data_IF_649310170842
#
_entry.id   IF_649310170842
#
_cell.length_a   1.000
_cell.length_b   1.000
_cell.length_c   1.000
_cell.angle_alpha   90.00
_cell.angle_beta   90.00
_cell.angle_gamma   90.00
#
_symmetry.space_group_name_H-M   'P 1'
#
loop_
_entity.id
_entity.type
_entity.pdbx_description
1 polymer ?
#
# COMPACT_ATOMS: atom_id res chain seq x y z
N UNK A 1 31.60 -4.33 -32.42
CA UNK A 1 31.04 -5.48 -32.06
C UNK A 1 30.26 -6.28 -33.39
N UNK A 2 30.64 -7.76 -33.74
CA UNK A 2 30.08 -8.11 -34.80
C UNK A 2 29.34 -9.39 -34.41
N UNK A 3 28.14 -9.43 -34.20
CA UNK A 3 27.53 -10.86 -33.96
C UNK A 3 27.84 -11.70 -35.04
N UNK A 4 27.95 -12.94 -34.09
CA UNK A 4 28.76 -14.03 -34.71
C UNK A 4 27.70 -15.23 -34.44
N UNK A 5 27.00 -15.12 -33.32
CA UNK A 5 25.75 -16.21 -33.25
C UNK A 5 24.82 -15.88 -32.53
N UNK A 6 23.21 -16.32 -32.67
CA UNK A 6 22.26 -16.36 -32.02
C UNK A 6 21.56 -17.65 -32.09
N UNK A 7 21.22 -18.16 -31.04
CA UNK A 7 20.72 -19.39 -30.06
C UNK A 7 19.50 -19.09 -29.54
N UNK A 8 18.72 -19.78 -29.69
CA UNK A 8 17.08 -20.15 -28.87
C UNK A 8 17.48 -21.55 -28.28
N UNK A 9 17.10 -21.45 -26.73
CA UNK A 9 17.40 -22.95 -26.15
C UNK A 9 15.95 -23.37 -26.56
N UNK A 10 16.13 -24.82 -26.72
CA UNK A 10 15.07 -25.78 -26.60
C UNK A 10 14.32 -26.10 -25.12
N UNK A 11 15.20 -25.89 -24.54
CA UNK A 11 15.29 -26.60 -23.30
C UNK A 11 15.02 -25.61 -21.71
N UNK A 12 15.13 -24.26 -22.26
CA UNK A 12 15.14 -23.10 -21.50
C UNK A 12 13.67 -22.01 -22.67
N UNK A 13 13.17 -20.86 -21.88
CA UNK A 13 12.62 -20.23 -22.55
C UNK A 13 13.29 -19.08 -22.74
N UNK A 14 14.73 -19.01 -23.15
CA UNK A 14 16.01 -18.41 -23.32
C UNK A 14 16.67 -17.88 -24.92
N UNK A 15 17.21 -16.98 -24.60
CA UNK A 15 17.95 -16.91 -26.12
C UNK A 15 19.39 -16.00 -25.62
N UNK A 16 20.43 -16.67 -26.51
CA UNK A 16 21.72 -16.46 -26.38
C UNK A 16 22.25 -15.65 -27.75
N UNK A 17 22.64 -14.53 -27.54
CA UNK A 17 23.62 -13.76 -28.59
C UNK A 17 24.99 -13.33 -28.06
N UNK A 18 25.70 -13.83 -28.66
CA UNK A 18 27.11 -13.91 -28.90
C UNK A 18 28.15 -12.78 -30.22
N UNK A 19 28.94 -11.81 -29.14
CA UNK A 19 29.56 -11.17 -30.34
C UNK A 19 30.72 -11.21 -30.17
N UNK A 20 31.85 -10.89 -30.93
CA UNK A 20 33.12 -11.02 -30.57
C UNK A 20 33.57 -9.45 -31.46
N UNK A 21 34.20 -8.81 -30.61
CA UNK A 21 34.73 -7.34 -30.76
C UNK A 21 36.01 -7.49 -31.27
N UNK A 22 36.94 -5.98 -31.55
CA UNK A 22 37.68 -5.84 -32.31
C UNK A 22 39.32 -6.60 -31.57
N UNK A 23 39.35 -6.84 -30.62
CA UNK A 23 39.91 -7.72 -30.01
C UNK A 23 39.80 -8.84 -29.80
N UNK A 24 39.40 -9.60 -30.40
CA UNK A 24 38.57 -10.43 -30.66
C UNK A 24 37.75 -11.59 -28.90
N UNK A 25 37.33 -10.80 -28.66
CA UNK A 25 36.81 -10.65 -26.98
C UNK A 25 35.62 -10.93 -27.28
N UNK A 26 35.14 -12.32 -26.63
CA UNK A 26 33.70 -13.06 -27.18
C UNK A 26 32.65 -12.21 -25.84
N UNK A 27 32.05 -11.43 -26.40
CA UNK A 27 30.77 -11.58 -25.34
C UNK A 27 29.29 -12.08 -25.18
N UNK A 28 28.81 -12.44 -24.59
CA UNK A 28 27.57 -13.37 -24.39
C UNK A 28 26.83 -12.92 -23.75
N UNK A 29 25.09 -12.43 -24.15
CA UNK A 29 24.21 -11.97 -23.34
C UNK A 29 23.05 -13.40 -23.48
N UNK A 30 22.66 -13.35 -22.79
CA UNK A 30 20.79 -14.49 -21.92
C UNK A 30 20.27 -13.30 -22.01
N UNK A 31 19.04 -13.72 -22.32
CA UNK A 31 18.30 -12.97 -22.16
C UNK A 31 17.03 -13.97 -21.85
N UNK A 32 15.78 -13.69 -20.88
CA UNK A 32 14.88 -14.99 -20.75
C UNK A 32 13.46 -14.55 -21.07
N UNK A 33 12.32 -15.46 -21.36
CA UNK A 33 11.35 -15.02 -21.92
C UNK A 33 10.42 -14.09 -20.68
N UNK A 34 10.72 -14.91 -19.77
CA UNK A 34 10.00 -13.68 -18.17
C UNK A 34 10.56 -12.65 -17.94
N UNK A 35 11.65 -11.83 -18.42
CA UNK A 35 11.77 -10.91 -18.29
C UNK A 35 12.02 -10.32 -19.96
N UNK A 36 10.60 -9.17 -19.82
CA UNK A 36 10.30 -8.69 -21.33
C UNK A 36 11.67 -7.38 -21.37
N UNK A 37 12.02 -7.11 -20.57
CA UNK A 37 13.22 -6.02 -19.94
C UNK A 37 14.69 -6.68 -20.74
N UNK A 38 15.18 -7.75 -20.34
CA UNK A 38 16.13 -8.26 -21.03
C UNK A 38 15.91 -8.80 -22.96
N UNK A 39 15.03 -9.38 -23.28
CA UNK A 39 14.30 -9.02 -24.58
C UNK A 39 14.45 -7.99 -25.19
N UNK A 40 13.98 -7.03 -24.37
CA UNK A 40 13.88 -5.31 -25.22
C UNK A 40 15.20 -4.72 -24.87
N UNK A 41 16.55 -5.48 -24.22
CA UNK A 41 17.68 -4.92 -24.24
C UNK A 41 18.39 -5.75 -25.63
N UNK A 42 18.17 -7.19 -25.70
CA UNK A 42 18.89 -7.90 -26.35
C UNK A 42 18.94 -7.12 -27.67
N UNK A 43 17.25 -6.49 -28.11
CA UNK A 43 16.81 -6.17 -29.19
C UNK A 43 18.14 -4.69 -29.72
N UNK A 44 17.69 -3.89 -28.92
CA UNK A 44 18.35 -2.64 -28.86
C UNK A 44 20.05 -3.32 -28.71
N UNK A 45 20.67 -3.97 -28.59
CA UNK A 45 21.78 -4.65 -28.20
C UNK A 45 22.21 -5.11 -29.79
N UNK A 46 21.48 -5.94 -30.16
CA UNK A 46 21.39 -6.21 -31.99
C UNK A 46 21.28 -5.31 -32.98
N UNK A 47 20.52 -3.69 -32.54
CA UNK A 47 20.42 -2.59 -33.43
C UNK A 47 19.81 -2.95 -35.01
N UNK A 48 20.16 -3.13 -35.90
CA UNK A 48 20.08 -3.20 -36.91
C UNK A 48 19.70 -5.05 -37.33
N UNK A 49 20.50 -5.58 -37.32
CA UNK A 49 20.33 -7.01 -37.18
C UNK A 49 19.30 -7.56 -36.11
N UNK A 50 18.48 -6.56 -35.55
CA UNK A 50 17.38 -7.31 -34.53
C UNK A 50 16.19 -7.66 -35.44
N UNK A 51 15.89 -6.68 -36.59
CA UNK A 51 14.89 -7.11 -37.56
C UNK A 51 14.95 -8.64 -38.32
N UNK A 52 16.35 -8.66 -38.10
CA UNK A 52 16.73 -10.57 -39.23
C UNK A 52 16.53 -11.38 -38.29
N UNK A 53 16.21 -11.09 -37.36
CA UNK A 53 16.04 -12.04 -35.59
C UNK A 53 14.72 -11.99 -35.30
N UNK A 54 14.00 -11.22 -35.20
CA UNK A 54 12.59 -10.59 -34.87
C UNK A 54 12.14 -12.43 -34.72
N UNK A 55 11.35 -12.42 -35.92
CA UNK A 55 10.72 -14.12 -35.72
C UNK A 55 11.48 -14.84 -34.38
N UNK A 56 12.96 -15.41 -34.18
CA UNK A 56 13.17 -16.12 -33.35
C UNK A 56 13.24 -15.53 -31.89
N UNK A 57 13.61 -14.27 -31.54
CA UNK A 57 12.82 -13.78 -30.50
C UNK A 57 11.70 -13.39 -30.00
N UNK A 58 10.83 -13.18 -31.21
CA UNK A 58 9.04 -13.18 -30.64
C UNK A 58 8.77 -14.75 -30.15
N UNK A 59 9.20 -16.18 -30.91
CA UNK A 59 9.17 -17.22 -30.65
C UNK A 59 9.90 -17.77 -29.58
N UNK A 60 10.52 -16.75 -28.58
CA UNK A 60 11.32 -17.12 -27.24
C UNK A 60 10.21 -16.17 -26.00
N UNK A 61 9.90 -15.18 -26.19
CA UNK A 61 8.70 -14.41 -25.69
C UNK A 61 6.94 -15.19 -25.76
N UNK A 62 7.37 -15.94 -26.54
CA UNK A 62 5.60 -16.37 -26.96
C UNK A 62 5.65 -17.94 -26.17
N UNK A 63 6.89 -18.21 -25.23
CA UNK A 63 6.87 -19.22 -24.65
C UNK A 63 7.23 -18.75 -22.95
N UNK A 64 6.93 -17.55 -22.69
CA UNK A 64 6.31 -17.53 -21.37
C UNK A 64 5.00 -17.18 -21.37
N UNK A 65 4.89 -17.88 -20.73
CA UNK A 65 3.02 -18.00 -19.98
C UNK A 65 3.17 -17.27 -18.27
N UNK A 66 2.89 -16.16 -18.02
CA UNK A 66 2.64 -15.65 -16.71
C UNK A 66 1.99 -16.76 -16.24
N UNK A 67 2.54 -16.45 -14.45
CA UNK A 67 1.84 -17.91 -13.62
C UNK A 67 0.08 -17.50 -13.66
N UNK A 68 -0.69 -17.92 -13.63
CA UNK A 68 -1.83 -17.71 -13.10
C UNK A 68 -2.27 -16.89 -11.99
N UNK A 69 -3.32 -16.27 -11.57
CA UNK A 69 -3.00 -15.77 -10.51
C UNK A 69 -4.00 -16.45 -9.55
N UNK A 70 -3.74 -16.07 -8.47
CA UNK A 70 -4.45 -16.97 -7.43
C UNK A 70 -6.34 -17.05 -7.33
N UNK A 71 -6.56 -18.09 -7.07
CA UNK A 71 -8.16 -17.61 -6.84
C UNK A 71 -9.01 -16.11 -6.58
N UNK A 72 -9.60 -15.95 -7.00
CA UNK A 72 -10.41 -14.13 -6.40
C UNK A 72 -10.75 -14.56 -4.88
N UNK A 73 -10.81 -15.16 -4.40
CA UNK A 73 -11.78 -15.78 -2.96
C UNK A 73 -10.37 -15.83 -1.87
N UNK A 74 -9.13 -16.37 -2.50
CA UNK A 74 -8.11 -16.16 -1.81
C UNK A 74 -7.22 -14.81 -1.87
N UNK A 75 -6.99 -14.03 -3.14
CA UNK A 75 -6.81 -12.37 -2.87
C UNK A 75 -7.70 -11.57 -2.40
N UNK A 76 -9.06 -12.39 -2.36
CA UNK A 76 -10.13 -11.01 -1.15
C UNK A 76 -9.92 -11.52 -0.14
N UNK A 77 -9.11 -12.34 0.16
CA UNK A 77 -9.23 -12.87 2.02
C UNK A 77 -7.50 -12.42 2.35
N UNK A 78 -7.05 -12.46 1.62
CA UNK A 78 -5.78 -11.78 1.85
C UNK A 78 -5.66 -10.12 1.88
N UNK A 79 -6.55 -9.39 0.93
CA UNK A 79 -6.30 -7.63 0.56
C UNK A 79 -7.78 -7.68 2.10
N UNK A 80 -7.91 -7.89 2.83
CA UNK A 80 -9.33 -8.21 3.93
C UNK A 80 -8.10 -8.17 4.75
N UNK A 81 -7.70 -8.86 5.12
CA UNK A 81 -6.24 -9.63 6.33
C UNK A 81 -5.40 -7.93 6.18
N UNK A 82 -4.80 -7.66 5.17
CA UNK A 82 -3.68 -7.04 4.90
C UNK A 82 -4.45 -5.40 5.35
N UNK A 83 -5.71 -4.74 4.80
CA UNK A 83 -6.56 -3.83 5.08
C UNK A 83 -6.61 -3.43 6.56
N UNK A 84 -7.35 -5.07 7.33
CA UNK A 84 -7.31 -4.80 8.56
C UNK A 84 -5.96 -4.43 9.47
N UNK A 85 -4.96 -4.99 9.32
CA UNK A 85 -3.90 -4.76 9.83
C UNK A 85 -3.31 -3.52 9.38
N UNK A 86 -3.30 -3.11 8.41
CA UNK A 86 -3.21 -1.43 8.04
C UNK A 86 -3.95 -0.62 9.42
N UNK A 87 -4.89 -0.97 8.70
CA UNK A 87 -6.02 0.23 9.99
C UNK A 87 -5.79 0.00 11.10
N UNK A 88 -5.38 -0.96 11.89
CA UNK A 88 -5.11 -1.65 13.69
C UNK A 88 -3.48 -1.15 13.53
N UNK A 89 -2.78 -0.83 12.50
CA UNK A 89 -1.27 -0.10 12.83
C UNK A 89 -1.67 1.54 12.93
N UNK A 90 -2.58 2.32 11.93
CA UNK A 90 -2.91 3.88 11.68
C UNK A 90 -3.35 4.00 13.21
N UNK A 91 -4.77 3.53 13.80
CA UNK A 91 -5.29 2.93 14.57
C UNK A 91 -4.40 3.40 16.60
N UNK A 92 -3.47 2.57 16.08
CA UNK A 92 -2.67 2.52 17.17
C UNK A 92 -1.55 3.69 17.60
N UNK A 93 -1.26 4.53 16.11
CA UNK A 93 -0.43 5.62 16.20
C UNK A 93 -1.78 6.40 17.10
N UNK A 94 -2.54 7.19 16.23
CA UNK A 94 -3.33 8.19 16.94
C UNK A 94 -3.42 7.74 18.61
N UNK A 95 -3.95 6.56 19.15
CA UNK A 95 -3.93 6.36 20.02
C UNK A 95 -3.25 6.12 21.17
N UNK A 96 -1.70 6.55 20.71
CA UNK A 96 -0.30 6.43 21.13
C UNK A 96 -0.60 7.43 22.52
N UNK A 97 -0.07 6.78 23.54
CA UNK A 97 -0.35 7.50 24.79
C UNK A 97 -1.81 7.37 25.97
N UNK A 98 -2.20 6.57 25.23
CA UNK A 98 -3.71 6.68 26.15
C UNK A 98 -3.85 5.31 26.54
N UNK A 99 -3.61 4.60 27.90
CA UNK A 99 -3.97 3.06 28.09
C UNK A 99 -5.84 3.01 27.52
N UNK A 100 -6.06 1.93 27.18
CA UNK A 100 -7.63 1.30 27.31
C UNK A 100 -8.53 1.76 27.93
N UNK A 101 -8.17 1.80 29.26
CA UNK A 101 -9.22 2.24 30.38
C UNK A 101 -9.11 4.02 30.23
N UNK A 102 -8.24 4.37 29.72
CA UNK A 102 -8.61 6.26 30.12
C UNK A 102 -9.45 6.54 28.60
N UNK A 103 -9.29 5.73 27.35
CA UNK A 103 -10.50 5.38 26.24
C UNK A 103 -11.79 5.02 26.10
N UNK A 104 -12.12 4.02 27.53
CA UNK A 104 -13.52 4.16 27.97
C UNK A 104 -13.93 5.15 28.86
N UNK A 105 -13.13 6.35 29.25
CA UNK A 105 -13.98 7.63 29.87
C UNK A 105 -14.42 8.62 29.07
N UNK A 106 -13.28 8.66 27.31
CA UNK A 106 -13.36 9.65 26.86
C UNK A 106 -14.78 10.31 26.02
N UNK A 107 -15.81 9.02 26.40
CA UNK A 107 -17.13 9.48 25.81
C UNK A 107 -17.44 10.38 27.66
N UNK A 108 -17.08 10.30 28.78
CA UNK A 108 -17.43 11.35 29.81
C UNK A 108 -17.05 12.53 29.37
N UNK A 109 -15.68 12.42 29.25
CA UNK A 109 -14.92 13.75 29.15
C UNK A 109 -15.71 14.89 28.34
N UNK A 110 -15.91 14.23 26.81
CA UNK A 110 -16.27 14.48 25.86
C UNK A 110 -17.41 15.09 26.08
N UNK A 111 -18.47 14.39 26.49
CA UNK A 111 -19.87 14.53 26.98
C UNK A 111 -19.49 16.31 27.77
N UNK A 112 -19.03 16.13 28.89
CA UNK A 112 -18.83 17.16 29.75
C UNK A 112 -18.32 18.28 29.30
N UNK A 113 -17.20 18.32 28.62
CA UNK A 113 -16.49 19.30 28.04
C UNK A 113 -17.38 19.81 27.30
N UNK A 114 -18.42 19.24 26.06
CA UNK A 114 -19.00 20.01 25.15
C UNK A 114 -20.53 20.75 26.06
N UNK A 115 -20.62 20.36 26.86
CA UNK A 115 -21.65 20.78 27.99
C UNK A 115 -21.33 22.11 28.90
N UNK A 116 -20.37 21.94 28.97
CA UNK A 116 -19.86 23.31 29.96
C UNK A 116 -19.08 24.42 28.92
N UNK A 117 -18.46 24.10 27.58
CA UNK A 117 -18.24 24.91 26.56
C UNK A 117 -20.03 25.87 26.18
N UNK A 118 -20.84 24.44 26.29
CA UNK A 118 -22.16 25.07 25.72
C UNK A 118 -23.01 26.08 26.61
N UNK A 119 -22.50 25.39 27.65
CA UNK A 119 -23.65 26.28 29.23
C UNK A 119 -22.42 26.42 30.41
N UNK A 120 -21.83 27.33 30.92
CA UNK A 120 -20.48 27.84 32.34
C UNK A 120 -21.17 27.14 32.92
N UNK A 121 -22.62 26.94 33.13
CA UNK A 121 -23.28 26.44 34.35
C UNK A 121 -23.59 25.14 34.44
N UNK A 122 -23.14 24.17 33.18
CA UNK A 122 -23.46 22.80 33.48
C UNK A 122 -22.68 22.11 34.49
N UNK A 123 -23.22 20.71 35.24
CA UNK A 123 -22.34 19.77 36.21
C UNK A 123 -21.86 19.42 35.11
N UNK A 124 -20.03 19.40 35.65
CA UNK A 124 -19.27 18.67 35.11
C UNK A 124 -18.41 17.70 36.01
N UNK A 125 -19.09 16.75 36.96
CA UNK A 125 -18.33 16.04 38.20
C UNK A 125 -16.89 15.33 37.68
N UNK A 126 -16.78 14.61 36.36
CA UNK A 126 -15.34 14.36 35.75
C UNK A 126 -14.46 15.26 35.62
N UNK A 127 -14.87 16.43 35.02
CA UNK A 127 -13.92 17.77 34.84
C UNK A 127 -13.69 18.59 35.73
N UNK A 128 -14.76 18.43 36.86
CA UNK A 128 -14.07 19.31 38.23
C UNK A 128 -13.58 18.11 39.19
N UNK A 129 -13.27 17.20 39.01
CA UNK A 129 -12.53 16.24 40.07
C UNK A 129 -10.78 15.60 39.26
N UNK A 130 -11.04 16.38 37.98
CA UNK A 130 -9.72 16.14 37.11
C UNK A 130 -8.92 17.46 37.33
N UNK A 131 -9.53 18.12 37.09
CA UNK A 131 -9.22 19.73 37.14
C UNK A 131 -8.56 20.19 38.54
N UNK A 132 -9.37 19.57 39.88
CA UNK A 132 -8.65 19.63 41.01
C UNK A 132 -7.81 19.13 41.31
N UNK A 133 -7.41 17.95 41.22
CA UNK A 133 -6.34 17.16 41.12
C UNK A 133 -5.33 17.94 40.31
N UNK A 134 -5.35 18.02 39.37
CA UNK A 134 -4.58 18.67 38.34
C UNK A 134 -3.94 19.73 38.63
N UNK A 135 -4.89 20.88 39.18
CA UNK A 135 -4.38 22.57 39.59
C UNK A 135 -4.67 23.11 38.25
N UNK A 136 -5.82 22.97 37.41
CA UNK A 136 -5.53 23.22 36.21
C UNK A 136 -7.11 23.63 35.96
N UNK A 137 -7.42 25.03 35.76
CA UNK A 137 -9.01 25.60 35.41
C UNK A 137 -9.86 24.50 34.66
N UNK A 138 -10.98 24.85 35.51
CA UNK A 138 -12.32 24.08 34.66
C UNK A 138 -11.91 24.04 33.46
N UNK A 139 -12.41 25.15 32.85
CA UNK A 139 -13.16 25.84 31.50
C UNK A 139 -11.81 25.42 30.71
N UNK A 140 -10.83 25.53 31.15
CA UNK A 140 -9.14 25.68 30.32
C UNK A 140 -9.22 23.69 29.91
N UNK A 141 -9.59 22.80 31.45
CA UNK A 141 -9.16 21.27 31.05
C UNK A 141 -10.53 21.43 29.83
N UNK A 142 -11.63 22.16 30.06
CA UNK A 142 -13.00 21.39 28.81
C UNK A 142 -12.64 21.70 27.53
N UNK A 143 -11.70 23.01 27.31
CA UNK A 143 -11.62 23.32 26.01
C UNK A 143 -10.23 22.47 25.58
N UNK A 144 -8.93 22.10 26.73
CA UNK A 144 -8.09 20.97 25.74
C UNK A 144 -8.97 19.69 25.45
N UNK A 145 -9.86 19.30 26.32
CA UNK A 145 -10.83 18.14 26.24
C UNK A 145 -11.26 18.15 24.64
N UNK A 146 -12.14 19.22 24.03
CA UNK A 146 -12.78 19.27 22.99
C UNK A 146 -11.85 19.82 21.72
N UNK A 147 -10.50 20.70 22.12
CA UNK A 147 -9.23 20.47 20.87
C UNK A 147 -9.01 19.42 20.56
N UNK A 148 -9.16 18.27 21.71
CA UNK A 148 -8.37 16.57 21.28
C UNK A 148 -9.27 15.77 20.58
N UNK A 149 -10.62 15.94 21.01
CA UNK A 149 -11.96 15.16 20.60
C UNK A 149 -11.90 15.93 18.92
N UNK A 150 -11.97 17.09 18.54
CA UNK A 150 -12.20 17.35 17.70
C UNK A 150 -10.97 16.80 16.43
N UNK A 151 -9.32 16.86 16.67
CA UNK A 151 -8.39 16.26 16.15
C UNK A 151 -8.79 14.93 15.59
N UNK A 152 -8.52 14.09 17.00
CA UNK A 152 -9.42 13.05 17.28
C UNK A 152 -10.25 12.59 15.80
N UNK A 153 -11.37 13.38 16.21
CA UNK A 153 -12.84 12.92 15.29
C UNK A 153 -11.96 12.99 13.40
N UNK A 154 -11.51 13.77 13.32
CA UNK A 154 -10.79 14.54 11.90
C UNK A 154 -10.02 12.96 11.27
N UNK A 155 -9.20 12.63 12.21
CA UNK A 155 -8.34 12.03 11.95
C UNK A 155 -8.93 10.67 11.50
N UNK A 156 -9.54 9.64 12.55
CA UNK A 156 -10.02 8.25 12.81
C UNK A 156 -11.38 9.06 11.57
N UNK A 157 -12.20 9.73 11.46
CA UNK A 157 -12.93 9.65 10.24
C UNK A 157 -12.38 9.46 9.06
N UNK A 158 -11.46 10.31 8.79
CA UNK A 158 -10.15 10.11 7.40
C UNK A 158 -9.61 8.19 7.46
N UNK A 159 -9.51 7.74 8.50
CA UNK A 159 -8.78 6.49 8.49
C UNK A 159 -10.05 5.69 8.10
N UNK A 160 -11.13 5.97 8.82
CA UNK A 160 -12.36 4.97 8.83
C UNK A 160 -12.63 5.20 7.33
N UNK A 161 -12.88 6.17 6.94
CA UNK A 161 -13.53 6.50 4.94
C UNK A 161 -12.45 5.87 4.43
N UNK A 162 -11.31 5.84 4.39
CA UNK A 162 -9.92 5.28 3.90
C UNK A 162 -10.06 4.04 3.57
N UNK A 163 -10.54 2.65 5.33
CA UNK A 163 -10.30 1.29 5.04
C UNK A 163 -11.72 0.93 3.96
N UNK A 164 -12.81 1.91 4.46
CA UNK A 164 -14.37 1.36 3.81
C UNK A 164 -14.16 1.63 2.07
N UNK A 165 -13.09 2.32 1.57
CA UNK A 165 -13.36 2.78 0.08
C UNK A 165 -12.60 1.67 -0.53
N UNK A 166 -11.54 1.10 -0.08
CA UNK A 166 -11.01 -0.17 0.07
C UNK A 166 -11.22 -1.39 0.27
N UNK A 167 -12.53 -1.42 1.04
CA UNK A 167 -13.28 -2.39 1.46
C UNK A 167 -14.35 -2.54 0.53
N UNK A 168 -15.16 -1.61 0.01
CA UNK A 168 -15.63 -1.37 -1.15
C UNK A 168 -15.16 -1.42 -3.01
N UNK A 169 -13.92 -1.28 -2.90
CA UNK A 169 -13.16 -1.52 -4.04
C UNK A 169 -12.92 -3.34 -4.12
N UNK A 170 -12.57 -3.85 -3.06
CA UNK A 170 -12.47 -4.99 -2.82
C UNK A 170 -13.94 -5.93 -3.12
N UNK A 171 -15.38 -5.49 -2.51
CA UNK A 171 -16.52 -5.92 -3.08
C UNK A 171 -16.77 -5.89 -4.18
N UNK A 172 -16.63 -4.54 -4.76
CA UNK A 172 -16.58 -4.36 -6.52
C UNK A 172 -16.41 -4.97 -7.28
N UNK A 173 -14.81 -5.61 -6.76
CA UNK A 173 -14.00 -6.58 -8.04
C UNK A 173 -14.39 -7.85 -8.16
N UNK A 174 -14.94 -8.00 -6.91
CA UNK A 174 -16.04 -9.43 -6.83
C UNK A 174 -15.03 -10.88 -7.14
N UNK A 175 -15.68 -11.35 -8.06
CA UNK A 175 -14.28 -12.97 -8.89
C UNK A 175 -13.70 -12.28 -10.08
N UNK A 176 -13.12 -11.12 -10.15
CA UNK A 176 -12.15 -10.52 -11.38
C UNK A 176 -10.73 -10.09 -10.38
N UNK A 177 -10.15 -11.49 -10.39
CA UNK A 177 -9.18 -11.19 -10.01
C UNK A 177 -7.84 -10.22 -10.56
N UNK A 178 -8.33 -10.16 -11.48
CA UNK A 178 -6.99 -8.73 -12.08
C UNK A 178 -7.49 -7.57 -11.26
N UNK A 179 -8.61 -7.00 -11.21
CA UNK A 179 -9.01 -6.12 -10.50
C UNK A 179 -8.29 -6.27 -8.85
N UNK A 180 -8.54 -7.67 -8.56
CA UNK A 180 -8.03 -7.39 -6.58
C UNK A 180 -6.78 -7.60 -6.96
N UNK A 181 -5.83 -8.11 -7.37
CA UNK A 181 -4.33 -7.81 -7.89
C UNK A 181 -4.01 -6.74 -7.90
N UNK A 182 -5.03 -5.54 -8.27
CA UNK A 182 -4.79 -4.21 -8.85
C UNK A 182 -4.52 -3.56 -7.54
N UNK A 183 -5.40 -4.13 -6.60
CA UNK A 183 -5.98 -2.77 -5.47
C UNK A 183 -4.70 -3.30 -4.03
N UNK A 184 -4.38 -1.78 -4.19
CA UNK A 184 -3.61 -0.97 -2.92
C UNK A 184 -4.17 -0.94 -1.73
N UNK A 185 -3.45 -2.05 -0.70
CA UNK A 185 -4.07 -1.29 0.46
C UNK A 185 -3.60 -0.66 1.47
N UNK A 186 -2.18 -0.43 0.81
CA UNK A 186 -1.66 1.04 1.03
C UNK A 186 -1.39 2.39 0.59
N UNK A 187 -2.55 2.52 -0.51
CA UNK A 187 -2.79 4.13 -0.94
C UNK A 187 -3.87 4.56 -0.27
N UNK A 188 -3.79 5.95 0.10
CA UNK A 188 -4.84 6.73 -0.42
C UNK A 188 -5.89 6.80 1.38
N UNK A 189 -4.27 6.50 1.99
CA UNK A 189 -4.47 6.89 3.34
C UNK A 189 -3.71 8.81 3.60
N UNK A 190 -4.47 9.01 4.80
CA UNK A 190 -3.58 10.20 5.07
C UNK A 190 -2.42 9.97 5.40
N UNK A 191 -1.53 10.71 4.51
CA UNK A 191 -0.11 10.84 4.58
C UNK A 191 0.54 11.48 6.09
N UNK A 192 -0.29 12.51 6.34
CA UNK A 192 0.05 13.17 7.80
C UNK A 192 -1.16 12.60 8.53
N UNK A 193 -0.36 11.60 9.32
CA UNK A 193 -1.18 11.57 10.99
C UNK A 193 -0.34 12.70 12.06
N UNK A 194 -0.83 13.65 12.77
CA UNK A 194 -0.03 14.77 13.39
C UNK A 194 0.45 14.05 14.36
#
# INVERSE_FOLDING_TARGET
MILKQLIKYDNAHAIEATWVDENDVVIKCHAYSNHPEQIAMLRADLGADAAEHEAMIAGVEATYVPPDLPPADELAGELRTALAAEYERRMQIIASGYPPSERESWPVQTAEARALLADPGAATPWIDAAAAVRGIDRDELAARIAAKDDAYRVIHGALTGARQRIEDAIDTAGDDAEALAAIDVEAGWSEELP
#
